data_IF_896305265927
#
_entry.id   IF_896305265927
#
_cell.length_a   1.000
_cell.length_b   1.000
_cell.length_c   1.000
_cell.angle_alpha   90.00
_cell.angle_beta   90.00
_cell.angle_gamma   90.00
#
_symmetry.space_group_name_H-M   'P 1'
#
loop_
_entity.id
_entity.type
_entity.pdbx_description
1 polymer ?
#
# COMPACT_ATOMS: atom_id res chain seq x y z
N UNK A 1 -5.17 -39.18 -42.05
CA UNK A 1 -5.61 -38.13 -41.51
C UNK A 1 -5.38 -36.93 -41.99
N UNK A 2 -6.33 -36.18 -43.13
CA UNK A 2 -5.94 -34.64 -43.11
C UNK A 2 -6.56 -33.98 -41.83
N UNK A 3 -5.44 -32.94 -40.93
CA UNK A 3 -5.85 -32.12 -40.39
C UNK A 3 -6.17 -30.74 -41.49
N UNK A 4 -7.64 -30.98 -40.95
CA UNK A 4 -7.78 -29.29 -42.25
C UNK A 4 -7.97 -28.51 -41.02
N UNK A 5 -6.97 -27.54 -40.80
CA UNK A 5 -6.45 -26.23 -40.33
C UNK A 5 -7.63 -25.32 -40.20
N UNK A 6 -8.79 -25.75 -39.38
CA UNK A 6 -10.24 -24.81 -39.32
C UNK A 6 -9.84 -23.64 -38.56
N UNK A 7 -9.18 -22.63 -39.50
CA UNK A 7 -8.95 -21.06 -38.74
C UNK A 7 -10.04 -20.55 -37.93
N UNK A 8 -11.14 -20.98 -38.30
CA UNK A 8 -12.08 -20.23 -37.16
C UNK A 8 -11.79 -20.94 -35.85
N UNK A 9 -11.58 -22.48 -35.45
CA UNK A 9 -11.08 -22.94 -34.42
C UNK A 9 -10.20 -22.77 -33.22
N UNK A 10 -8.69 -22.53 -34.41
CA UNK A 10 -7.48 -21.97 -34.27
C UNK A 10 -7.95 -20.00 -33.40
N UNK A 11 -8.36 -19.84 -34.29
CA UNK A 11 -8.68 -18.40 -33.34
C UNK A 11 -9.49 -18.01 -32.32
N UNK A 12 -10.46 -19.14 -31.93
CA UNK A 12 -11.52 -19.13 -30.80
C UNK A 12 -10.36 -19.68 -29.84
N UNK A 13 -9.57 -20.54 -29.99
CA UNK A 13 -8.52 -21.18 -28.82
C UNK A 13 -7.50 -19.90 -28.44
N UNK A 14 -7.06 -19.47 -29.71
CA UNK A 14 -6.43 -17.92 -29.39
C UNK A 14 -6.85 -17.08 -28.46
N UNK A 15 -8.49 -16.89 -28.99
CA UNK A 15 -9.09 -15.67 -28.17
C UNK A 15 -9.31 -15.89 -27.02
N UNK A 16 -9.90 -17.11 -26.78
CA UNK A 16 -10.18 -17.56 -25.51
C UNK A 16 -9.79 -18.02 -24.93
N UNK A 17 -8.69 -19.00 -25.15
CA UNK A 17 -7.22 -19.60 -23.91
C UNK A 17 -6.82 -18.79 -22.61
N UNK A 18 -6.50 -17.14 -23.15
CA UNK A 18 -6.12 -16.11 -22.17
C UNK A 18 -6.84 -15.52 -20.80
N UNK A 19 -8.44 -15.81 -21.58
CA UNK A 19 -9.71 -15.29 -20.52
C UNK A 19 -9.73 -16.72 -19.40
N UNK A 20 -9.72 -18.34 -20.33
CA UNK A 20 -9.35 -19.49 -19.66
C UNK A 20 -8.55 -19.75 -18.66
N UNK A 21 -7.10 -19.27 -18.94
CA UNK A 21 -5.71 -19.15 -18.09
C UNK A 21 -6.05 -17.98 -17.04
N UNK A 22 -6.72 -16.70 -17.15
CA UNK A 22 -6.65 -16.07 -15.98
C UNK A 22 -8.09 -16.75 -15.00
N UNK A 23 -8.90 -17.11 -15.80
CA UNK A 23 -10.25 -17.71 -14.68
C UNK A 23 -9.70 -18.95 -13.70
N UNK A 24 -8.67 -19.84 -14.55
CA UNK A 24 -8.10 -20.75 -13.94
C UNK A 24 -6.85 -20.21 -12.79
N UNK A 25 -6.40 -19.84 -12.78
CA UNK A 25 -5.60 -18.75 -12.32
C UNK A 25 -6.43 -18.41 -10.83
N UNK A 26 -7.18 -17.19 -10.73
CA UNK A 26 -8.17 -16.94 -10.22
C UNK A 26 -8.42 -18.04 -9.29
N UNK A 27 -9.56 -18.88 -9.96
CA UNK A 27 -10.59 -20.27 -9.03
C UNK A 27 -9.03 -20.81 -8.27
N UNK A 28 -8.17 -21.53 -8.48
CA UNK A 28 -7.12 -22.14 -8.20
C UNK A 28 -6.54 -20.83 -6.75
N UNK A 29 -6.32 -20.13 -6.90
CA UNK A 29 -5.73 -19.24 -5.57
C UNK A 29 -7.22 -18.59 -4.88
N UNK A 30 -8.39 -18.45 -5.30
CA UNK A 30 -9.52 -18.41 -4.32
C UNK A 30 -9.43 -19.91 -3.44
N UNK A 31 -8.94 -21.01 -3.94
CA UNK A 31 -9.64 -22.02 -3.42
C UNK A 31 -8.28 -22.38 -2.28
N UNK A 32 -6.97 -22.35 -2.91
CA UNK A 32 -5.83 -22.09 -2.14
C UNK A 32 -5.05 -21.54 -0.75
N UNK A 33 -5.69 -20.32 -1.07
CA UNK A 33 -4.85 -19.26 -0.70
C UNK A 33 -5.42 -19.35 0.86
N UNK A 34 -4.36 -18.91 1.59
CA UNK A 34 -4.22 -19.02 2.83
C UNK A 34 -4.18 -17.63 3.50
N UNK A 35 -3.17 -16.76 3.07
CA UNK A 35 -3.01 -15.08 3.73
C UNK A 35 -4.18 -14.52 2.81
N UNK A 36 -5.58 -14.08 2.88
CA UNK A 36 -6.53 -13.46 2.57
C UNK A 36 -7.30 -12.47 3.10
N UNK A 37 -7.81 -11.46 2.89
CA UNK A 37 -8.72 -10.61 3.34
C UNK A 37 -9.72 -10.37 2.14
N UNK A 38 -11.13 -11.01 2.60
CA UNK A 38 -12.53 -10.54 2.22
C UNK A 38 -13.59 -9.67 2.69
N UNK A 39 -13.44 -9.07 1.99
CA UNK A 39 -14.37 -7.56 1.93
C UNK A 39 -15.88 -7.47 2.02
N UNK A 40 -16.37 -8.62 1.75
CA UNK A 40 -17.54 -8.67 1.39
C UNK A 40 -18.63 -8.08 0.71
N UNK A 41 -17.76 -7.18 -0.26
CA UNK A 41 -18.05 -6.73 -1.39
C UNK A 41 -17.61 -6.92 -3.01
N UNK A 42 -17.28 -8.23 -2.59
CA UNK A 42 -17.15 -9.45 -3.86
C UNK A 42 -15.73 -9.48 -4.46
N UNK A 43 -14.76 -7.78 -3.44
CA UNK A 43 -13.06 -7.35 -3.05
C UNK A 43 -12.57 -8.88 -2.55
N UNK A 44 -11.58 -9.69 -2.75
CA UNK A 44 -10.45 -10.37 -1.90
C UNK A 44 -9.30 -9.97 -2.22
N UNK A 45 -8.72 -9.43 -1.62
CA UNK A 45 -7.22 -9.85 -1.20
C UNK A 45 -6.45 -10.55 -0.65
N UNK A 46 -5.44 -11.32 -2.03
CA UNK A 46 -4.43 -12.24 -1.66
C UNK A 46 -3.04 -11.80 -1.45
N UNK A 47 -2.44 -12.68 -0.57
CA UNK A 47 -1.37 -12.18 -0.27
C UNK A 47 0.09 -13.61 -0.10
N UNK A 48 -0.06 -14.45 -0.40
CA UNK A 48 0.61 -15.74 -0.38
C UNK A 48 1.58 -15.26 -1.24
N UNK A 49 1.99 -15.30 -2.41
CA UNK A 49 3.04 -14.86 -3.28
C UNK A 49 4.07 -14.12 -2.40
N UNK A 50 3.46 -12.79 -1.82
CA UNK A 50 4.76 -12.26 -0.68
C UNK A 50 4.55 -12.46 0.51
N UNK A 51 3.95 -13.19 1.15
CA UNK A 51 4.15 -14.12 2.58
C UNK A 51 5.74 -15.40 1.97
N UNK A 52 4.94 -15.76 1.27
CA UNK A 52 5.63 -17.22 0.56
C UNK A 52 7.28 -16.50 0.06
N UNK A 53 6.87 -15.21 -0.53
CA UNK A 53 8.60 -14.83 -0.90
C UNK A 53 9.94 -14.57 0.33
N UNK A 54 9.04 -14.67 2.14
CA UNK A 54 9.72 -14.40 3.10
C UNK A 54 10.32 -12.46 3.18
N UNK A 55 10.09 -11.79 2.26
CA UNK A 55 10.16 -10.33 2.11
C UNK A 55 9.36 -9.71 2.88
N UNK A 56 8.25 -10.04 3.23
CA UNK A 56 6.69 -9.27 3.61
C UNK A 56 5.88 -9.95 5.05
N UNK A 57 5.44 -9.24 5.97
CA UNK A 57 4.13 -9.94 6.43
C UNK A 57 3.31 -9.22 6.02
N UNK A 58 1.72 -10.13 5.75
CA UNK A 58 0.88 -9.45 5.93
C UNK A 58 -0.46 -9.23 6.79
N UNK A 59 -0.74 -8.32 6.68
CA UNK A 59 -2.05 -7.88 7.69
C UNK A 59 -3.03 -8.43 7.37
N UNK A 60 -3.42 -9.52 7.64
CA UNK A 60 -5.27 -9.81 6.91
C UNK A 60 -5.98 -8.69 7.81
N UNK A 61 -5.98 -8.01 8.87
CA UNK A 61 -7.02 -7.00 9.31
C UNK A 61 -7.17 -6.00 8.02
N UNK A 62 -5.93 -5.30 7.66
CA UNK A 62 -6.01 -4.04 7.15
C UNK A 62 -5.76 -3.98 5.66
N UNK A 63 -5.09 -5.31 5.49
CA UNK A 63 -4.82 -5.75 3.87
C UNK A 63 -3.87 -4.62 3.31
N UNK A 64 -2.82 -4.84 4.33
CA UNK A 64 -1.70 -4.35 3.63
C UNK A 64 -0.55 -4.76 4.76
N UNK A 65 0.56 -4.97 3.63
CA UNK A 65 1.75 -5.72 3.54
C UNK A 65 2.93 -4.57 4.23
N UNK A 66 3.78 -5.58 5.10
CA UNK A 66 4.68 -4.80 5.79
C UNK A 66 6.02 -5.09 5.58
N UNK A 67 7.04 -4.84 5.18
CA UNK A 67 8.51 -5.19 4.67
C UNK A 67 9.02 -5.71 6.12
N UNK A 68 9.59 -6.90 5.46
CA UNK A 68 10.98 -7.10 7.21
C UNK A 68 11.71 -6.10 6.78
N UNK A 69 12.52 -5.79 5.79
CA UNK A 69 13.69 -4.58 5.70
C UNK A 69 12.79 -2.88 5.62
N UNK A 70 12.64 -2.37 6.19
CA UNK A 70 12.02 -1.17 6.39
C UNK A 70 12.42 -0.61 4.69
N UNK A 71 11.67 -0.27 3.57
CA UNK A 71 11.90 0.29 2.50
C UNK A 71 12.30 1.75 2.67
N UNK A 72 13.23 2.24 1.69
CA UNK A 72 14.19 3.63 1.25
C UNK A 72 12.74 4.75 1.32
N UNK A 73 12.93 5.98 1.46
CA UNK A 73 12.00 6.81 0.83
C UNK A 73 12.18 6.89 -0.54
N UNK A 74 11.17 7.09 -1.60
CA UNK A 74 10.97 7.33 -2.43
C UNK A 74 11.50 8.22 -3.54
N UNK A 75 12.86 9.14 -3.19
CA UNK A 75 13.51 10.07 -3.27
C UNK A 75 13.33 10.47 -4.68
N UNK A 76 13.87 9.86 -5.79
CA UNK A 76 13.71 9.99 -6.87
C UNK A 76 12.34 10.14 -7.16
N UNK A 77 11.64 9.86 -6.98
CA UNK A 77 10.25 9.83 -7.28
C UNK A 77 9.63 11.16 -6.23
N UNK A 78 9.72 11.41 -5.69
CA UNK A 78 9.94 12.31 -4.54
C UNK A 78 9.90 13.62 -5.56
N UNK A 79 11.45 13.86 -6.00
CA UNK A 79 12.26 15.16 -6.65
C UNK A 79 11.76 15.21 -8.10
N UNK A 80 10.95 14.03 -8.85
CA UNK A 80 10.35 14.19 -9.77
C UNK A 80 8.49 14.58 -9.95
N UNK A 81 8.37 14.50 -8.56
CA UNK A 81 6.64 15.04 -8.67
C UNK A 81 6.51 16.42 -8.63
N UNK A 82 5.90 16.48 -9.74
CA UNK A 82 5.48 18.11 -9.69
C UNK A 82 4.71 19.19 -8.72
N UNK A 83 3.97 17.92 -7.94
CA UNK A 83 3.03 18.53 -6.77
C UNK A 83 3.17 17.44 -5.72
N UNK A 84 2.69 17.78 -4.58
CA UNK A 84 2.53 16.76 -3.18
C UNK A 84 0.82 17.55 -3.30
N UNK A 85 -0.22 16.61 -2.91
CA UNK A 85 -1.13 17.08 -2.89
C UNK A 85 -1.63 16.95 -0.84
N UNK A 86 -2.38 18.06 -0.55
CA UNK A 86 -2.04 18.08 0.76
C UNK A 86 -3.60 17.61 1.03
N UNK A 87 -3.47 15.97 1.77
CA UNK A 87 -5.00 15.31 1.57
C UNK A 87 -5.71 16.28 3.04
N UNK A 88 -7.12 16.62 2.67
CA UNK A 88 -7.92 16.87 3.39
C UNK A 88 -7.83 15.83 4.48
N UNK A 89 -8.35 16.60 5.70
CA UNK A 89 -8.92 15.77 7.19
C UNK A 89 -10.43 15.46 7.08
N UNK A 90 -10.68 14.31 6.80
CA UNK A 90 -12.55 14.32 7.60
C UNK A 90 -13.28 14.05 8.04
N UNK A 91 -13.50 15.04 9.23
CA UNK A 91 -13.82 15.29 10.82
C UNK A 91 -13.08 16.17 11.47
N UNK A 92 -12.13 16.50 11.01
CA UNK A 92 -11.65 17.75 11.75
C UNK A 92 -12.01 19.01 11.78
N UNK A 93 -11.64 19.56 12.67
CA UNK A 93 -12.21 21.02 13.07
C UNK A 93 -11.38 22.03 11.73
N UNK A 94 -11.99 23.30 12.05
CA UNK A 94 -11.40 24.22 10.21
C UNK A 94 -9.89 24.64 10.97
N UNK A 95 -9.86 24.70 12.37
CA UNK A 95 -8.50 24.81 13.08
C UNK A 95 -7.15 24.56 13.20
N UNK A 96 -8.17 22.80 13.27
CA UNK A 96 -7.07 21.64 13.37
C UNK A 96 -7.08 21.16 11.86
N UNK A 97 -7.32 21.47 10.71
CA UNK A 97 -7.27 21.54 8.94
C UNK A 97 -5.98 22.59 8.77
N UNK A 98 -6.58 23.90 9.56
CA UNK A 98 -5.41 25.00 9.69
C UNK A 98 -4.08 25.08 9.85
N UNK A 99 -4.17 24.28 10.85
CA UNK A 99 -2.93 23.92 11.58
C UNK A 99 -1.99 22.65 11.36
N UNK A 100 -2.78 21.77 10.98
CA UNK A 100 -2.29 20.77 9.77
C UNK A 100 -1.10 21.34 8.48
N UNK A 101 -2.14 22.07 7.74
CA UNK A 101 -1.73 22.67 6.45
C UNK A 101 -0.28 23.43 7.36
N UNK A 102 -0.52 23.86 7.87
CA UNK A 102 0.77 24.95 8.39
C UNK A 102 2.21 24.15 8.88
N UNK A 103 2.01 23.08 9.66
CA UNK A 103 2.71 21.74 9.87
C UNK A 103 3.35 21.14 8.53
N UNK A 104 2.49 20.81 7.70
CA UNK A 104 3.18 20.19 6.54
C UNK A 104 3.68 21.27 5.73
N UNK A 105 3.43 22.43 5.36
CA UNK A 105 4.83 23.50 4.78
C UNK A 105 5.81 23.60 5.46
N UNK A 106 5.80 23.78 7.19
CA UNK A 106 6.67 23.96 7.91
C UNK A 106 8.07 22.59 7.64
N UNK A 107 7.42 21.38 7.45
CA UNK A 107 8.21 20.53 7.22
C UNK A 107 8.51 20.29 6.06
N UNK A 108 7.84 20.93 5.34
CA UNK A 108 8.70 20.62 3.31
C UNK A 108 9.07 21.55 3.10
N UNK A 109 9.30 22.83 3.88
CA UNK A 109 10.51 24.06 3.88
C UNK A 109 12.06 23.73 4.29
N UNK A 110 11.86 22.36 4.92
CA UNK A 110 13.32 21.84 5.20
C UNK A 110 14.02 21.48 4.31
N UNK A 111 15.05 21.79 3.57
CA UNK A 111 15.64 20.88 2.89
C UNK A 111 15.76 19.12 3.00
N UNK A 112 15.47 18.80 1.97
CA UNK A 112 15.96 17.21 2.12
C UNK A 112 15.38 16.29 3.40
N UNK A 113 14.08 17.37 3.37
CA UNK A 113 12.93 16.46 4.54
C UNK A 113 12.70 15.13 4.83
N UNK A 114 12.19 15.09 3.23
CA UNK A 114 12.27 13.53 3.25
C UNK A 114 13.11 12.56 3.58
N UNK A 115 14.40 12.89 3.82
CA UNK A 115 15.39 11.86 4.21
C UNK A 115 14.81 11.37 5.49
N UNK A 116 14.18 12.15 6.19
CA UNK A 116 13.80 12.16 7.65
C UNK A 116 12.75 10.94 7.97
N UNK A 117 11.96 10.24 6.68
CA UNK A 117 10.70 9.65 6.63
C UNK A 117 11.06 8.62 6.70
N UNK A 118 10.43 7.63 7.95
CA UNK A 118 10.14 6.46 7.74
C UNK A 118 9.20 5.48 7.50
N UNK A 119 9.98 4.36 6.78
CA UNK A 119 8.43 3.05 6.09
C UNK A 119 7.72 3.18 7.05
N UNK A 120 6.68 2.26 6.67
CA UNK A 120 5.11 2.39 7.94
C UNK A 120 4.62 0.73 7.48
N UNK A 121 4.29 0.60 6.10
CA UNK A 121 3.37 -0.41 4.97
C UNK A 121 3.60 -0.34 3.79
N UNK A 122 3.32 -0.76 3.21
CA UNK A 122 2.82 -0.87 2.08
C UNK A 122 1.27 -1.42 1.67
N UNK A 123 0.51 -0.73 0.66
CA UNK A 123 -0.42 -0.91 0.72
C UNK A 123 -0.92 -2.14 -0.46
N UNK A 124 -2.01 -3.04 -0.74
CA UNK A 124 -2.49 -3.98 -2.34
C UNK A 124 -3.30 -3.26 -2.66
N UNK A 125 -3.72 -3.16 -3.56
CA UNK A 125 -5.05 -3.13 -5.06
C UNK A 125 -5.73 -3.80 -4.80
N UNK A 126 -7.42 -4.11 -5.18
CA UNK A 126 -8.35 -4.93 -5.40
C UNK A 126 -7.51 -6.09 -6.15
N UNK A 127 -6.60 -5.87 -7.33
CA UNK A 127 -5.79 -7.18 -7.89
C UNK A 127 -4.75 -7.53 -7.26
N UNK A 128 -4.84 -7.35 -5.69
CA UNK A 128 -3.40 -8.13 -5.02
C UNK A 128 -2.04 -7.37 -5.37
N UNK A 129 -1.92 -5.95 -6.12
CA UNK A 129 -0.53 -5.55 -6.29
C UNK A 129 -0.47 -4.80 -5.38
N UNK A 130 0.73 -4.32 -5.27
CA UNK A 130 1.07 -3.16 -4.34
C UNK A 130 1.34 -1.83 -5.08
N UNK A 131 0.33 -1.02 -4.54
CA UNK A 131 -0.13 0.37 -5.23
C UNK A 131 0.41 1.81 -4.71
N UNK A 132 0.76 1.23 -3.68
CA UNK A 132 1.24 2.84 -2.39
C UNK A 132 2.39 1.89 -1.50
N UNK A 133 2.90 3.13 -0.83
CA UNK A 133 3.82 3.03 0.11
C UNK A 133 3.29 4.04 1.03
N UNK A 134 2.97 3.71 2.47
CA UNK A 134 2.72 4.76 3.44
C UNK A 134 4.08 5.00 4.49
N UNK A 135 4.38 6.13 3.94
CA UNK A 135 5.95 6.85 5.38
C UNK A 135 5.73 8.03 6.19
N UNK A 136 6.25 8.14 7.34
CA UNK A 136 5.47 8.89 8.22
C UNK A 136 6.74 9.85 8.71
N UNK A 137 6.97 10.72 9.84
CA UNK A 137 8.16 11.50 9.99
C UNK A 137 7.20 12.41 11.08
N UNK A 138 7.75 12.37 12.34
CA UNK A 138 7.24 13.54 13.85
C UNK A 138 8.23 14.34 13.26
N UNK A 139 7.04 15.94 13.77
CA UNK A 139 8.08 16.92 13.43
C UNK A 139 7.17 17.67 14.67
N UNK A 140 8.21 18.55 15.10
CA UNK A 140 7.67 19.36 16.16
C UNK A 140 7.24 20.72 15.56
N UNK A 141 5.60 21.13 16.32
CA UNK A 141 5.15 22.25 15.77
C UNK A 141 4.87 23.11 17.10
N UNK A 142 4.75 24.43 17.23
CA UNK A 142 4.53 25.14 18.19
C UNK A 142 4.21 24.38 19.83
N UNK A 143 5.48 23.57 19.99
CA UNK A 143 5.66 22.85 21.21
C UNK A 143 4.79 21.45 21.60
N UNK A 144 4.24 21.18 20.18
CA UNK A 144 3.18 19.84 20.27
C UNK A 144 3.99 18.92 19.11
N UNK A 145 4.32 17.39 19.11
CA UNK A 145 4.36 16.38 18.13
C UNK A 145 3.12 15.82 17.30
N UNK A 146 3.50 16.67 16.26
CA UNK A 146 2.69 15.97 15.00
C UNK A 146 3.46 14.82 14.40
N UNK A 147 2.29 13.86 13.91
CA UNK A 147 2.54 12.96 12.65
C UNK A 147 1.92 13.44 11.46
N UNK A 148 3.40 13.49 10.84
CA UNK A 148 3.35 13.90 9.08
C UNK A 148 3.41 12.40 8.40
N UNK A 149 2.16 12.01 7.31
CA UNK A 149 1.78 11.25 6.58
C UNK A 149 2.35 11.60 5.44
N UNK A 150 3.16 10.54 4.82
CA UNK A 150 3.04 10.69 3.14
C UNK A 150 2.92 9.21 2.50
N UNK A 151 1.76 9.93 1.99
CA UNK A 151 1.28 8.38 1.10
C UNK A 151 1.56 8.28 -0.52
N UNK A 152 2.78 7.38 -0.75
CA UNK A 152 2.79 7.06 -1.97
C UNK A 152 2.16 6.16 -3.00
N UNK A 153 1.15 6.67 -4.09
CA UNK A 153 0.69 5.78 -4.70
C UNK A 153 1.11 5.63 -5.89
N UNK A 154 1.37 4.25 -6.39
CA UNK A 154 1.73 3.61 -7.60
C UNK A 154 1.01 3.45 -8.65
N UNK A 155 0.94 3.82 -9.56
CA UNK A 155 0.43 3.98 -10.80
C UNK A 155 0.41 2.72 -11.57
N UNK A 156 -0.65 2.09 -12.70
CA UNK A 156 -0.47 0.85 -13.36
C UNK A 156 1.27 1.06 -14.44
N UNK A 157 1.12 2.61 -14.47
CA UNK A 157 2.32 3.19 -15.17
C UNK A 157 3.32 2.57 -14.37
N UNK A 158 3.87 2.66 -13.64
CA UNK A 158 4.65 2.69 -12.78
C UNK A 158 5.15 4.13 -11.79
N UNK A 159 3.78 5.25 -12.39
CA UNK A 159 3.98 6.26 -12.24
C UNK A 159 3.57 6.56 -10.71
N UNK A 160 4.10 7.65 -10.14
CA UNK A 160 4.18 7.91 -8.35
C UNK A 160 3.34 9.09 -8.43
N UNK A 161 2.29 9.30 -7.39
CA UNK A 161 2.19 10.66 -7.03
C UNK A 161 1.71 10.44 -5.25
N UNK A 162 2.19 11.76 -4.66
CA UNK A 162 2.26 11.83 -3.27
C UNK A 162 1.26 12.47 -2.68
N UNK A 163 0.71 11.84 -1.54
CA UNK A 163 -0.01 12.75 -0.50
C UNK A 163 -0.08 12.89 0.54
N UNK A 164 0.17 13.94 1.52
CA UNK A 164 0.41 13.93 2.27
C UNK A 164 -0.63 14.67 3.71
N UNK A 165 -0.43 14.33 4.85
CA UNK A 165 -1.02 14.69 5.87
C UNK A 165 -0.73 15.09 7.61
N UNK A 166 -1.03 15.86 8.12
CA UNK A 166 -0.50 16.04 9.25
C UNK A 166 -1.31 15.89 10.58
N UNK A 167 -1.55 15.23 11.70
CA UNK A 167 -2.18 15.43 12.61
C UNK A 167 -1.60 15.15 14.24
N UNK A 168 -1.79 15.73 14.95
CA UNK A 168 -1.74 15.72 16.64
C UNK A 168 -0.81 14.63 16.51
N UNK A 169 0.49 14.18 17.34
CA UNK A 169 0.65 13.12 18.00
C UNK A 169 0.09 12.38 19.13
N UNK A 170 -0.16 11.56 18.58
CA UNK A 170 -1.02 10.44 20.02
C UNK A 170 -0.12 9.20 20.25
N UNK A 171 0.36 8.54 21.04
CA UNK A 171 1.27 7.80 21.09
C UNK A 171 0.10 6.54 21.56
N UNK A 172 -1.23 6.81 21.84
CA UNK A 172 -2.14 5.32 21.50
C UNK A 172 -2.16 4.98 20.45
N UNK A 173 -2.72 5.75 19.67
CA UNK A 173 -3.14 5.85 17.94
C UNK A 173 -2.27 5.70 17.04
N UNK A 174 -0.96 6.32 17.57
CA UNK A 174 0.20 6.10 16.22
C UNK A 174 0.74 4.93 16.38
N UNK A 175 0.86 4.36 14.81
CA UNK A 175 1.46 3.29 14.44
C UNK A 175 2.33 3.89 13.61
N UNK A 176 3.66 2.99 14.36
CA UNK A 176 4.94 2.97 13.45
C UNK A 176 5.65 1.73 13.20
N UNK A 177 6.20 1.61 12.29
CA UNK A 177 6.81 -0.14 11.75
C UNK A 177 6.98 -0.74 12.42
N UNK A 178 7.32 -0.48 13.72
CA UNK A 178 7.01 -1.83 14.57
C UNK A 178 6.33 -2.27 15.24
N UNK A 179 5.21 -1.24 15.40
CA UNK A 179 3.59 -1.49 15.80
C UNK A 179 2.89 -1.98 14.62
N UNK A 180 3.03 -1.41 12.88
CA UNK A 180 2.27 -2.08 11.93
C UNK A 180 2.93 -3.58 11.89
N UNK A 181 4.14 -4.16 12.24
CA UNK A 181 4.77 -5.38 11.70
C UNK A 181 4.19 -6.36 12.91
N UNK A 182 4.46 -5.94 14.11
CA UNK A 182 3.77 -6.93 15.64
C UNK A 182 2.35 -6.92 15.35
N UNK A 183 1.40 -5.90 14.67
CA UNK A 183 -0.20 -6.11 14.72
C UNK A 183 -0.23 -7.05 13.49
N UNK A 184 1.01 -7.10 12.29
CA UNK A 184 0.76 -7.84 11.24
C UNK A 184 0.83 -9.36 11.28
N UNK A 185 2.06 -9.50 12.53
CA UNK A 185 2.21 -11.30 13.09
C UNK A 185 0.68 -12.25 13.47
N UNK A 186 0.39 -11.08 14.34
CA UNK A 186 -0.78 -11.07 14.97
C UNK A 186 -2.05 -11.25 13.95
N UNK A 187 -1.98 -11.09 12.99
CA UNK A 187 -3.17 -10.58 12.27
C UNK A 187 -4.03 -11.74 11.70
N UNK A 188 -3.04 -12.45 11.40
CA UNK A 188 -3.76 -14.01 10.57
C UNK A 188 -3.71 -14.87 11.34
N UNK A 189 -4.72 -16.15 10.60
CA UNK A 189 -5.18 -17.35 11.39
C UNK A 189 -3.67 -18.40 11.42
N UNK A 190 -2.96 -18.28 10.00
CA UNK A 190 -1.94 -18.83 10.27
C UNK A 190 -1.03 -18.12 10.32
N UNK A 191 0.06 -18.78 11.40
CA UNK A 191 1.43 -17.62 11.92
C UNK A 191 2.28 -17.54 10.89
N UNK A 192 2.86 -16.45 10.11
CA UNK A 192 3.71 -15.88 9.38
C UNK A 192 5.35 -16.27 10.36
N UNK A 193 6.33 -16.93 9.80
CA UNK A 193 7.58 -16.92 10.12
C UNK A 193 8.28 -15.70 10.81
N UNK A 194 8.92 -15.09 11.73
CA UNK A 194 9.40 -14.03 11.79
C UNK A 194 10.51 -13.62 11.46
#
# INVERSE_FOLDING_TARGET
>A
MSFYRNKVVWAFFIVLSPFLYIAARYGVQSMTSVYQTDFGNGVVIYADEYVNSEKWVFDCRFSRLISRKPLAAPVDALQRAESMTIEDMPGSADEERRVAKEVIRSVTAIPEWYLRMKYVYSSLSDDSEIDGHLFDLIALHQGQKWAVRVRQRIGYSGDSSFKIRAQPYDPETYVDYAKALEAAYGSCEKPQSP
#
